data_IF_019736744034
#
_entry.id   IF_019736744034
#
_cell.length_a   1.000
_cell.length_b   1.000
_cell.length_c   1.000
_cell.angle_alpha   90.00
_cell.angle_beta   90.00
_cell.angle_gamma   90.00
#
_symmetry.space_group_name_H-M   'P 1'
#
loop_
_entity.id
_entity.type
_entity.pdbx_description
1 polymer ?
#
# COMPACT_ATOMS: atom_id res chain seq x y z
N UNK A 1 15.62 6.32 -1.73
CA UNK A 1 15.01 7.19 -0.88
C UNK A 1 16.21 8.48 -0.67
N UNK A 2 15.61 9.43 -0.98
CA UNK A 2 16.52 10.84 -0.32
C UNK A 2 15.71 11.23 0.86
N UNK A 3 17.12 11.27 1.79
CA UNK A 3 16.53 11.71 3.38
C UNK A 3 17.52 12.75 3.42
N UNK A 4 17.20 13.89 3.95
CA UNK A 4 17.50 15.11 4.32
C UNK A 4 17.26 15.44 6.01
N UNK A 5 17.96 15.64 6.67
CA UNK A 5 17.86 16.56 7.92
C UNK A 5 17.95 17.94 7.62
N UNK A 6 17.21 19.09 8.28
CA UNK A 6 16.88 20.05 8.12
C UNK A 6 18.28 20.47 8.61
N UNK A 7 18.81 21.44 7.39
CA UNK A 7 20.38 22.45 7.70
C UNK A 7 21.50 21.51 7.61
N UNK A 8 21.83 20.07 7.30
CA UNK A 8 22.50 19.02 6.80
C UNK A 8 22.69 19.00 5.35
N UNK A 9 23.63 18.69 5.00
CA UNK A 9 24.03 17.72 3.48
C UNK A 9 23.31 17.05 2.94
N UNK A 10 22.37 16.88 1.99
CA UNK A 10 21.91 15.61 1.41
C UNK A 10 22.94 14.28 1.54
N UNK A 11 22.54 13.50 1.83
CA UNK A 11 23.58 12.38 1.70
C UNK A 11 22.42 11.42 0.79
N UNK A 12 23.26 10.31 0.00
CA UNK A 12 22.60 9.68 -0.92
C UNK A 12 23.17 8.51 -0.93
N UNK A 13 22.04 7.50 -0.34
CA UNK A 13 22.44 6.10 -0.20
C UNK A 13 21.99 5.04 -1.40
N UNK A 14 22.33 4.36 -2.22
CA UNK A 14 21.86 3.66 -3.54
C UNK A 14 21.94 1.90 -3.07
N UNK A 15 20.83 1.69 -3.12
CA UNK A 15 19.94 0.27 -3.04
C UNK A 15 20.19 -0.42 -4.24
N UNK A 16 21.22 -0.47 -4.71
CA UNK A 16 21.46 -1.55 -6.18
C UNK A 16 21.00 -3.16 -5.69
N UNK A 17 20.00 -3.78 -6.45
CA UNK A 17 19.77 -5.00 -6.31
C UNK A 17 18.80 -4.85 -5.37
N UNK A 18 17.72 -4.11 -4.53
CA UNK A 18 16.03 -4.30 -4.19
C UNK A 18 15.41 -4.39 -5.40
N UNK A 19 15.61 -3.69 -6.49
CA UNK A 19 14.70 -4.17 -7.89
C UNK A 19 15.35 -5.23 -8.46
N UNK A 20 14.55 -6.15 -8.74
CA UNK A 20 15.65 -6.66 -9.98
C UNK A 20 15.56 -6.08 -11.15
N UNK A 21 16.44 -6.46 -12.25
CA UNK A 21 16.46 -5.59 -13.26
C UNK A 21 15.55 -6.24 -14.08
N UNK A 22 14.74 -5.77 -15.30
CA UNK A 22 13.62 -5.91 -16.11
C UNK A 22 13.96 -6.84 -17.15
N UNK A 23 13.06 -7.57 -17.26
CA UNK A 23 12.76 -8.63 -18.45
C UNK A 23 12.91 -7.89 -19.80
N UNK A 24 11.64 -6.69 -19.51
CA UNK A 24 11.29 -5.90 -20.55
C UNK A 24 11.89 -3.77 -20.73
N UNK A 25 12.70 -3.60 -21.01
CA UNK A 25 13.05 -2.34 -20.67
C UNK A 25 12.32 -1.21 -21.56
N UNK A 26 11.13 -1.89 -22.26
CA UNK A 26 10.16 -0.42 -23.09
C UNK A 26 9.04 -0.46 -22.07
N UNK A 27 8.52 -1.32 -21.27
CA UNK A 27 7.78 -1.45 -20.00
C UNK A 27 7.34 0.17 -19.11
N UNK A 28 6.28 0.56 -19.08
CA UNK A 28 6.28 1.90 -17.63
C UNK A 28 6.68 1.39 -16.59
N UNK A 29 7.71 1.96 -16.36
CA UNK A 29 8.15 2.14 -14.80
C UNK A 29 7.69 2.61 -14.03
N UNK A 30 6.93 2.32 -13.12
CA UNK A 30 6.21 3.44 -11.62
C UNK A 30 6.75 2.70 -10.55
N UNK A 31 7.50 3.12 -10.03
CA UNK A 31 7.69 2.94 -8.42
C UNK A 31 6.64 4.05 -7.37
N UNK A 32 6.50 3.54 -6.82
CA UNK A 32 5.48 3.63 -5.73
C UNK A 32 5.86 4.01 -4.62
N UNK A 33 5.88 5.23 -3.78
CA UNK A 33 6.37 4.86 -1.93
C UNK A 33 5.19 5.23 -1.51
N UNK A 34 5.11 4.11 -0.31
CA UNK A 34 4.14 4.82 0.47
C UNK A 34 4.50 5.00 1.98
N UNK A 35 4.56 5.46 2.54
CA UNK A 35 5.06 5.93 3.59
C UNK A 35 4.42 6.04 4.80
N UNK A 36 4.65 5.47 5.82
CA UNK A 36 4.15 5.21 7.35
C UNK A 36 4.61 5.81 8.30
N UNK A 37 5.22 7.30 8.03
CA UNK A 37 6.33 7.84 9.22
C UNK A 37 5.96 7.64 10.53
N UNK A 38 4.74 7.33 11.00
CA UNK A 38 4.51 7.36 12.46
C UNK A 38 4.92 6.11 13.11
N UNK A 39 5.39 4.95 11.79
CA UNK A 39 5.94 3.71 12.17
C UNK A 39 7.16 3.89 11.94
N UNK A 40 7.69 4.90 11.09
CA UNK A 40 9.10 4.95 10.33
C UNK A 40 9.50 3.70 9.77
N UNK A 41 8.74 3.45 8.50
CA UNK A 41 8.76 2.57 7.51
C UNK A 41 8.32 3.15 6.57
N UNK A 42 8.49 2.94 4.90
CA UNK A 42 8.04 3.09 3.78
C UNK A 42 8.09 1.91 2.86
N UNK A 43 6.70 1.54 2.04
CA UNK A 43 6.63 0.75 1.60
C UNK A 43 6.96 0.66 0.37
N UNK A 44 7.95 0.16 -0.58
CA UNK A 44 7.94 0.79 -1.70
C UNK A 44 7.36 -0.34 -3.00
N UNK A 45 6.67 -0.13 -4.22
CA UNK A 45 6.29 -0.99 -4.92
C UNK A 45 6.39 -0.59 -6.31
N UNK A 46 6.38 -1.57 -6.86
CA UNK A 46 6.71 -0.89 -8.81
C UNK A 46 5.84 -2.03 -9.47
N UNK A 47 5.09 -1.44 -10.98
CA UNK A 47 4.76 -2.13 -11.91
C UNK A 47 5.75 -3.16 -12.57
N UNK A 48 6.86 -3.30 -12.41
CA UNK A 48 7.90 -4.28 -12.65
C UNK A 48 8.18 -5.17 -11.41
N UNK A 49 7.48 -5.41 -10.41
CA UNK A 49 8.10 -6.24 -9.16
C UNK A 49 6.46 -7.11 -9.04
N UNK A 50 6.74 -8.42 -8.50
CA UNK A 50 5.91 -9.72 -7.78
C UNK A 50 6.01 -9.18 -6.19
N UNK A 51 6.79 -8.53 -5.77
CA UNK A 51 6.72 -8.25 -4.43
C UNK A 51 7.10 -6.87 -3.95
N UNK A 52 6.32 -6.20 -2.84
CA UNK A 52 6.95 -5.25 -2.38
C UNK A 52 7.81 -5.24 -1.49
N UNK A 53 8.82 -4.27 -1.22
CA UNK A 53 9.98 -3.93 -0.86
C UNK A 53 10.14 -2.93 0.75
N UNK A 54 9.75 -3.56 2.10
CA UNK A 54 10.31 -2.27 2.91
C UNK A 54 11.14 -1.81 3.56
N UNK A 55 11.23 -0.49 3.29
CA UNK A 55 12.20 0.05 4.47
C UNK A 55 11.89 0.63 5.55
N UNK A 56 13.10 0.69 6.46
CA UNK A 56 12.64 0.96 7.59
C UNK A 56 13.72 1.89 8.47
N UNK A 57 13.82 2.56 9.12
CA UNK A 57 14.43 3.58 9.80
C UNK A 57 14.53 3.17 11.55
N UNK A 58 15.95 2.56 12.06
CA UNK A 58 16.10 2.22 13.31
C UNK A 58 15.94 3.55 14.03
N UNK A 59 16.08 4.62 13.91
CA UNK A 59 16.01 5.85 14.73
C UNK A 59 17.34 6.37 14.01
N UNK A 60 18.29 5.93 13.47
CA UNK A 60 19.57 6.27 12.97
C UNK A 60 19.83 6.42 11.30
N UNK A 61 19.56 5.69 10.81
CA UNK A 61 19.30 5.19 9.16
C UNK A 61 18.23 4.41 8.94
N UNK A 62 18.20 4.59 7.18
CA UNK A 62 17.09 3.70 6.46
C UNK A 62 17.50 2.51 5.82
N UNK A 63 16.50 1.47 6.14
CA UNK A 63 17.52 0.26 5.30
C UNK A 63 15.96 -0.70 4.84
N UNK A 64 16.38 -1.59 3.80
CA UNK A 64 15.94 -2.42 3.38
C UNK A 64 15.44 -3.28 4.83
N UNK A 65 14.16 -3.61 4.86
CA UNK A 65 13.88 -4.68 6.17
C UNK A 65 13.92 -6.46 4.53
N UNK A 66 14.78 -7.12 5.52
CA UNK A 66 14.21 -8.55 4.60
C UNK A 66 13.03 -9.07 5.46
N UNK A 67 11.90 -8.93 5.37
CA UNK A 67 10.81 -9.95 5.49
C UNK A 67 10.96 -11.32 5.29
N UNK A 68 10.49 -12.40 6.08
CA UNK A 68 10.43 -13.69 5.31
C UNK A 68 9.03 -13.83 4.58
N UNK A 69 9.16 -14.85 4.20
CA UNK A 69 7.83 -15.48 3.76
C UNK A 69 7.11 -16.19 5.07
N UNK A 70 6.31 -15.74 5.66
CA UNK A 70 4.83 -15.19 4.45
C UNK A 70 4.39 -13.81 4.84
N UNK A 71 5.42 -12.75 5.47
CA UNK A 71 5.30 -11.67 5.82
C UNK A 71 5.59 -10.79 5.01
N UNK A 72 6.34 -11.18 3.42
CA UNK A 72 5.92 -10.04 2.38
C UNK A 72 5.11 -10.01 1.29
N UNK A 73 4.75 -8.72 1.11
CA UNK A 73 3.21 -8.88 -0.06
C UNK A 73 4.11 -9.39 -1.02
N UNK A 74 3.49 -10.40 -1.66
CA UNK A 74 3.99 -11.16 -3.06
C UNK A 74 2.70 -11.11 -3.79
N UNK A 75 2.87 -11.44 -5.11
CA UNK A 75 1.96 -11.06 -5.64
C UNK A 75 1.62 -12.49 -6.53
N UNK A 76 0.29 -12.74 -6.73
CA UNK A 76 -0.08 -14.28 -6.99
C UNK A 76 0.43 -14.37 -8.88
N UNK A 77 0.67 -15.85 -8.71
CA UNK A 77 0.42 -16.30 -10.77
C UNK A 77 -0.88 -15.78 -11.33
N UNK A 78 -1.03 -15.26 -12.27
CA UNK A 78 -2.25 -15.29 -13.11
C UNK A 78 -2.74 -16.61 -13.18
N UNK A 79 -3.56 -17.11 -13.62
CA UNK A 79 -4.51 -18.15 -14.35
C UNK A 79 -3.93 -18.40 -15.34
N UNK A 80 -2.90 -18.19 -16.04
CA UNK A 80 -2.26 -18.24 -17.22
C UNK A 80 -0.76 -18.51 -16.68
N UNK A 81 -0.60 -18.77 -15.07
CA UNK A 81 0.88 -19.37 -14.99
C UNK A 81 2.21 -18.02 -14.70
N UNK A 82 1.53 -16.73 -15.24
CA UNK A 82 2.80 -15.83 -15.48
C UNK A 82 2.89 -14.96 -13.79
N UNK A 83 3.82 -14.16 -14.31
CA UNK A 83 4.04 -12.80 -13.18
C UNK A 83 3.13 -12.49 -13.45
N UNK A 84 2.89 -11.71 -12.07
CA UNK A 84 1.81 -10.13 -11.97
C UNK A 84 2.47 -9.76 -11.30
N UNK A 85 1.94 -8.35 -11.66
CA UNK A 85 2.70 -7.06 -11.44
C UNK A 85 2.06 -6.19 -10.03
N UNK A 86 2.29 -5.31 -9.14
CA UNK A 86 1.84 -4.36 -8.08
C UNK A 86 1.69 -3.58 -9.42
N UNK A 87 0.36 -3.33 -8.99
CA UNK A 87 -0.22 -1.55 -10.01
C UNK A 87 -0.47 -0.56 -9.23
N UNK A 88 -0.82 -0.68 -7.79
CA UNK A 88 -1.25 0.47 -6.82
C UNK A 88 -1.31 -0.49 -5.87
N UNK A 89 -0.87 0.37 -4.70
CA UNK A 89 -1.28 0.10 -3.11
C UNK A 89 -2.14 1.55 -2.25
N UNK A 90 -2.27 1.15 -0.96
CA UNK A 90 -2.84 2.21 -0.23
C UNK A 90 -3.00 1.23 1.46
N UNK A 91 -2.90 2.24 2.63
CA UNK A 91 -3.13 1.89 3.48
C UNK A 91 -4.81 2.33 3.82
N UNK A 92 -5.15 1.64 4.58
CA UNK A 92 -6.67 1.60 5.68
C UNK A 92 -6.68 1.92 6.60
N UNK A 93 -6.85 2.61 7.44
CA UNK A 93 -6.58 3.29 9.02
C UNK A 93 -8.00 2.94 9.77
N UNK A 94 -9.37 2.41 8.63
CA UNK A 94 -10.43 2.26 9.41
C UNK A 94 -10.60 0.63 10.04
N UNK A 95 -9.95 -0.15 10.34
CA UNK A 95 -10.06 -1.04 10.71
C UNK A 95 -10.15 -0.91 12.14
N UNK A 96 -11.26 -1.55 12.59
CA UNK A 96 -11.72 -1.55 14.06
C UNK A 96 -11.49 -3.03 14.53
N UNK A 97 -11.50 -4.05 13.72
CA UNK A 97 -10.94 -5.53 14.53
C UNK A 97 -9.52 -5.64 15.17
N UNK A 98 -9.61 -6.71 16.20
CA UNK A 98 -8.12 -6.65 16.37
C UNK A 98 -8.08 -8.21 15.84
N UNK A 99 -6.61 -8.30 15.40
CA UNK A 99 -6.32 -8.94 14.43
C UNK A 99 -5.27 -9.87 15.35
N UNK A 100 -5.55 -11.21 15.09
CA UNK A 100 -4.85 -13.05 15.72
C UNK A 100 -3.94 -12.71 14.77
N UNK A 101 -2.59 -12.66 15.50
CA UNK A 101 -1.40 -13.15 15.03
C UNK A 101 -1.62 -15.25 14.82
N UNK A 102 -1.39 -15.51 13.77
CA UNK A 102 -1.46 -16.96 13.67
C UNK A 102 -0.28 -17.65 14.17
N UNK A 103 0.69 -17.09 14.81
CA UNK A 103 1.80 -18.04 14.66
C UNK A 103 1.17 -18.59 16.30
N UNK A 104 0.78 -17.57 17.06
CA UNK A 104 0.68 -18.20 19.02
C UNK A 104 -0.51 -17.58 19.47
N UNK A 105 -1.82 -17.31 18.50
CA UNK A 105 -2.97 -17.04 18.59
C UNK A 105 -3.30 -15.37 19.34
N UNK A 106 -2.24 -15.40 19.68
CA UNK A 106 -2.47 -13.54 20.00
C UNK A 106 -3.56 -12.59 19.42
N UNK A 107 -3.95 -12.00 20.55
CA UNK A 107 -4.83 -11.00 19.83
C UNK A 107 -4.19 -9.74 19.95
N UNK A 108 -3.83 -9.07 18.80
CA UNK A 108 -3.44 -7.01 18.66
C UNK A 108 -4.44 -6.60 18.76
N UNK A 109 -4.32 -5.09 18.91
CA UNK A 109 -5.23 -4.10 18.84
C UNK A 109 -5.32 -3.81 17.09
N UNK A 110 -6.82 -3.70 16.74
CA UNK A 110 -6.81 -2.74 15.43
C UNK A 110 -5.67 -2.42 14.74
N UNK A 111 -5.05 -3.24 13.53
CA UNK A 111 -4.00 -2.99 12.76
C UNK A 111 -4.54 -2.24 11.64
N UNK A 112 -3.51 -1.35 10.69
CA UNK A 112 -4.13 -0.86 9.28
C UNK A 112 -3.83 -2.01 8.38
N UNK A 113 -4.81 -2.05 7.60
CA UNK A 113 -4.83 -2.87 6.14
C UNK A 113 -3.79 -2.25 5.10
N UNK A 114 -3.19 -2.83 4.36
CA UNK A 114 -2.53 -2.24 2.78
C UNK A 114 -3.64 -3.37 1.92
N UNK A 115 -4.10 -2.53 0.92
CA UNK A 115 -4.75 -3.32 -0.27
C UNK A 115 -3.58 -2.61 -0.68
N UNK A 116 -3.35 -4.27 -1.49
CA UNK A 116 -2.34 -4.05 -3.08
C UNK A 116 -3.23 -4.38 -4.25
N UNK A 117 -3.36 -3.73 -5.50
CA UNK A 117 -3.79 -4.47 -6.51
C UNK A 117 -3.07 -4.33 -7.54
N UNK A 118 -2.91 -5.83 -8.13
CA UNK A 118 -2.26 -6.69 -9.21
C UNK A 118 -2.50 -5.99 -10.63
N UNK A 119 -1.46 -6.62 -11.07
CA UNK A 119 -1.71 -5.96 -13.47
C UNK A 119 -3.01 -7.09 -13.25
N UNK A 120 -3.36 -8.54 -13.11
CA UNK A 120 -4.38 -9.17 -13.63
C UNK A 120 -5.74 -8.77 -13.15
N UNK A 121 -5.68 -7.88 -11.78
CA UNK A 121 -7.28 -7.33 -11.41
C UNK A 121 -7.37 -8.09 -9.94
N UNK A 122 -6.74 -8.41 -9.38
CA UNK A 122 -6.77 -9.51 -7.98
C UNK A 122 -6.38 -8.45 -7.09
N UNK A 123 -7.02 -8.06 -5.98
CA UNK A 123 -6.90 -7.37 -4.87
C UNK A 123 -6.13 -8.12 -3.77
N UNK A 124 -4.75 -7.76 -3.24
CA UNK A 124 -4.48 -8.58 -2.13
C UNK A 124 -4.56 -7.07 -0.73
N UNK A 125 -5.11 -8.21 0.67
CA UNK A 125 -5.19 -7.57 1.47
C UNK A 125 -4.29 -8.10 2.33
N UNK A 126 -3.51 -7.32 3.56
CA UNK A 126 -2.48 -7.79 4.45
C UNK A 126 -2.73 -6.40 5.77
N UNK A 127 -2.94 -7.36 6.85
CA UNK A 127 -2.79 -6.23 8.05
C UNK A 127 -1.43 -6.07 8.32
N UNK A 128 -1.08 -4.52 8.62
CA UNK A 128 0.50 -3.83 8.53
C UNK A 128 0.48 -3.92 10.13
N UNK A 129 1.21 -5.21 10.85
CA UNK A 129 0.85 -5.66 12.25
C UNK A 129 2.75 -5.01 13.15
N UNK A 130 2.89 -4.25 13.77
CA UNK A 130 3.75 -4.51 14.91
C UNK A 130 3.85 -4.31 16.07
N UNK A 131 4.49 -5.27 16.32
CA UNK A 131 5.18 -5.80 18.02
C UNK A 131 5.73 -5.01 18.64
N UNK A 132 6.13 -3.90 18.40
CA UNK A 132 6.69 -3.26 18.87
C UNK A 132 6.02 -2.01 20.09
N UNK A 133 5.71 -2.26 21.37
CA UNK A 133 5.01 -1.43 21.90
C UNK A 133 5.19 0.23 22.10
N UNK A 134 5.94 0.81 21.80
CA UNK A 134 6.59 2.02 21.56
C UNK A 134 5.96 2.91 20.51
N UNK A 135 5.44 1.84 19.76
CA UNK A 135 4.58 2.44 17.93
C UNK A 135 3.13 2.72 18.65
N UNK A 136 2.78 4.34 17.73
CA UNK A 136 1.72 4.81 18.37
C UNK A 136 0.19 3.62 17.58
N UNK A 137 -0.98 3.42 17.95
CA UNK A 137 -2.41 3.11 17.47
C UNK A 137 -2.13 4.15 15.92
N UNK A 138 -2.57 3.81 14.92
CA UNK A 138 -2.94 4.38 13.58
C UNK A 138 -4.24 4.31 13.27
N UNK A 139 -4.97 3.30 13.56
CA UNK A 139 -6.20 2.64 13.45
C UNK A 139 -7.37 4.39 13.87
N UNK A 140 -8.52 4.72 13.35
CA UNK A 140 -9.50 5.02 13.89
C UNK A 140 -10.77 4.92 12.99
N UNK A 141 -11.78 5.28 13.69
CA UNK A 141 -13.08 4.74 13.23
C UNK A 141 -13.54 5.79 11.73
N UNK A 142 -14.42 4.84 11.47
CA UNK A 142 -14.80 6.17 9.95
C UNK A 142 -15.55 7.54 9.93
N UNK A 143 -15.68 8.46 9.66
CA UNK A 143 -15.87 9.58 9.77
C UNK A 143 -16.85 9.63 9.08
N UNK A 144 -18.20 10.26 9.60
CA UNK A 144 -19.37 10.45 8.88
C UNK A 144 -18.97 11.56 7.45
N UNK A 145 -19.57 11.10 6.18
CA UNK A 145 -19.19 11.95 5.01
C UNK A 145 -20.23 12.87 5.02
N UNK A 146 -19.93 13.84 5.13
CA UNK A 146 -21.52 15.02 4.45
C UNK A 146 -21.48 15.12 3.20
N UNK A 147 -22.71 14.39 2.91
CA UNK A 147 -23.23 14.76 1.26
C UNK A 147 -23.20 16.13 1.08
N UNK A 148 -23.78 17.10 1.39
CA UNK A 148 -23.94 18.00 1.68
C UNK A 148 -23.01 19.09 0.89
N UNK A 149 -21.93 18.37 1.12
CA UNK A 149 -20.42 19.20 1.20
C UNK A 149 -20.10 18.87 -0.68
N UNK A 150 -20.50 17.59 -1.16
CA UNK A 150 -19.98 17.50 -2.79
C UNK A 150 -20.69 18.24 -3.54
N UNK A 151 -19.38 18.27 -3.95
CA UNK A 151 -19.21 19.22 -5.21
C UNK A 151 -20.03 18.70 -6.69
N UNK A 152 -20.57 18.58 -7.35
CA UNK A 152 -21.56 18.35 -7.63
C UNK A 152 -20.78 18.79 -9.59
N UNK A 153 -19.93 18.36 -10.22
CA UNK A 153 -19.30 19.14 -10.97
C UNK A 153 -20.65 19.38 -12.42
N UNK A 154 -19.94 20.26 -12.98
CA UNK A 154 -21.06 20.38 -14.30
C UNK A 154 -20.76 18.94 -14.85
N UNK A 155 -22.66 18.65 -15.49
CA UNK A 155 -22.91 17.59 -16.28
C UNK A 155 -21.54 18.13 -17.79
N UNK A 156 -21.10 16.77 -18.18
CA UNK A 156 -20.32 16.90 -19.66
C UNK A 156 -21.35 17.63 -20.11
N UNK A 157 -20.67 18.63 -21.44
CA UNK A 157 -21.60 19.15 -22.75
C UNK A 157 -22.41 17.36 -23.27
N UNK A 158 -23.66 17.72 -23.46
CA UNK A 158 -23.78 16.23 -24.37
C UNK A 158 -24.42 15.15 -23.84
N UNK A 159 -24.09 15.74 -21.86
CA UNK A 159 -24.95 14.50 -21.39
C UNK A 159 -26.42 14.29 -21.35
N UNK A 160 -27.07 13.39 -21.85
CA UNK A 160 -28.55 12.93 -22.02
C UNK A 160 -28.64 12.20 -20.68
N UNK A 161 -29.11 12.22 -19.83
CA UNK A 161 -29.64 10.77 -18.73
C UNK A 161 -30.13 10.20 -19.17
N UNK A 162 -29.91 9.08 -18.73
CA UNK A 162 -30.73 7.32 -19.15
C UNK A 162 -31.74 7.66 -18.65
N UNK A 163 -33.24 7.32 -19.40
CA UNK A 163 -34.50 7.39 -19.46
C UNK A 163 -34.44 6.54 -18.17
N UNK A 164 -35.08 7.20 -16.86
CA UNK A 164 -35.11 6.07 -15.70
C UNK A 164 -36.04 5.16 -16.29
N UNK A 165 -35.54 3.86 -16.46
CA UNK A 165 -36.11 2.81 -16.77
C UNK A 165 -36.62 2.41 -15.44
N UNK A 166 -37.98 2.36 -15.52
CA UNK A 166 -39.14 2.11 -14.12
C UNK A 166 -37.85 1.04 -13.05
N UNK A 167 -37.18 1.01 -12.08
CA UNK A 167 -37.32 0.30 -10.95
C UNK A 167 -38.61 -0.14 -10.39
N UNK A 168 -39.08 -1.05 -11.46
CA UNK A 168 -40.42 -2.11 -10.53
C UNK A 168 -40.09 -3.07 -10.16
N UNK A 169 -40.34 -2.99 -9.14
CA UNK A 169 -40.38 -4.21 -7.91
C UNK A 169 -40.58 -5.45 -9.12
#
# INVERSE_FOLDING_TARGET
>A
LLTGKKNQPITWDSWSGVLPPLSDPSAPRSVNFLPLFDWQFVLATSTCLTNAVTFGNNGIVWKPWELPEPFVINTPLSASRKDTFIVGSSFDFTSIKPVVVERDGTEVPPQPIIYTLTSDGVLLLYHVTSLNPARPALTKPIEPCDLNATKNGDQPMGYQPRPAAALSA
#
